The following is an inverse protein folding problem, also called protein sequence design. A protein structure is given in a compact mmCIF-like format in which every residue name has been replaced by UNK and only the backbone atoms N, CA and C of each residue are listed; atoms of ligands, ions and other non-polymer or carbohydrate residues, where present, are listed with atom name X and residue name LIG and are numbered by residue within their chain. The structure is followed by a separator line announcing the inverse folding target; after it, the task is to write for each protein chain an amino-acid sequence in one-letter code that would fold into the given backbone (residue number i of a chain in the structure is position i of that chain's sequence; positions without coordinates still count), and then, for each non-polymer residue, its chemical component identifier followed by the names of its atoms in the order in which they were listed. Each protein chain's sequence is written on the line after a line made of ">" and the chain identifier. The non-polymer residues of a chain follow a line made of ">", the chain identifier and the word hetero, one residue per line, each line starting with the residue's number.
data_IF_805773074953
#
_entry.id   IF_805773074953
#
_cell.length_a   1.000
_cell.length_b   1.000
_cell.length_c   1.000
_cell.angle_alpha   90.00
_cell.angle_beta   90.00
_cell.angle_gamma   90.00
#
_symmetry.space_group_name_H-M   'P 1'
#
loop_
_entity.id
_entity.type
_entity.pdbx_description
1 polymer ?
#
# COMPACT_ATOMS: atom_id res chain seq x y z
N UNK A 1 0.58 2.73 11.86
CA UNK A 1 1.76 2.37 12.73
C UNK A 1 3.28 1.46 11.58
N UNK A 2 4.21 1.52 12.11
CA UNK A 2 5.43 1.00 11.52
C UNK A 2 5.71 -0.27 12.19
N UNK A 3 5.40 -1.49 11.83
CA UNK A 3 6.74 -2.65 11.99
C UNK A 3 7.63 -3.01 11.49
N UNK A 4 8.47 -4.34 12.03
CA UNK A 4 9.81 -5.23 11.27
C UNK A 4 9.15 -6.36 11.05
N UNK A 5 9.35 -7.14 9.62
CA UNK A 5 9.18 -8.01 9.32
C UNK A 5 10.61 -8.31 8.68
N UNK A 6 11.28 -9.61 9.14
CA UNK A 6 12.32 -10.03 8.04
C UNK A 6 13.30 -8.64 7.97
N UNK A 7 13.44 -8.02 8.92
CA UNK A 7 14.46 -6.57 8.60
C UNK A 7 14.15 -5.43 7.53
N UNK A 8 12.81 -6.42 7.29
CA UNK A 8 11.86 -4.77 6.62
C UNK A 8 11.13 -4.08 7.16
N UNK A 9 10.94 -3.05 7.00
CA UNK A 9 9.26 -2.06 7.62
C UNK A 9 7.90 -2.55 6.76
N UNK A 10 7.14 -2.47 7.57
CA UNK A 10 5.94 -3.08 7.34
C UNK A 10 5.25 -1.89 7.49
N UNK A 11 4.35 -1.34 6.89
CA UNK A 11 3.04 0.04 6.99
C UNK A 11 2.02 -1.12 7.07
N UNK A 12 1.03 -0.72 8.70
CA UNK A 12 0.15 -1.06 8.87
C UNK A 12 -0.75 -0.08 9.06
N UNK A 13 -1.78 0.48 8.09
CA UNK A 13 -2.43 1.41 7.86
C UNK A 13 -3.86 1.36 7.82
N UNK A 14 -4.70 1.87 9.27
CA UNK A 14 -6.17 2.05 9.54
C UNK A 14 -6.61 3.08 8.35
N UNK A 15 -7.13 2.68 7.39
CA UNK A 15 -8.37 3.62 6.24
C UNK A 15 -9.65 3.84 6.64
N UNK A 16 -9.95 5.07 6.34
CA UNK A 16 -11.53 5.83 6.50
C UNK A 16 -12.11 5.32 5.57
N UNK A 17 -13.09 5.20 5.47
CA UNK A 17 -14.04 5.57 4.51
C UNK A 17 -14.16 6.12 3.58
N UNK A 18 -13.43 7.56 3.55
CA UNK A 18 -13.14 8.49 2.88
C UNK A 18 -11.78 8.32 1.74
N UNK A 19 -11.00 7.56 2.80
CA UNK A 19 -9.53 6.85 1.90
C UNK A 19 -10.03 5.68 1.03
N UNK A 20 -10.99 4.96 1.55
CA UNK A 20 -11.46 4.11 0.73
C UNK A 20 -12.44 4.67 -0.73
N UNK A 21 -12.66 5.55 -1.07
CA UNK A 21 -13.91 5.97 -1.72
C UNK A 21 -12.97 7.23 -2.45
N UNK A 22 -11.77 7.62 -1.98
CA UNK A 22 -10.93 8.22 -2.77
C UNK A 22 -9.96 6.72 -3.79
N UNK A 23 -9.92 5.70 -3.37
CA UNK A 23 -9.23 4.54 -4.01
C UNK A 23 -9.88 4.42 -5.45
N UNK A 24 -10.98 4.52 -5.73
CA UNK A 24 -12.12 4.29 -6.57
C UNK A 24 -11.30 5.63 -7.88
N UNK A 25 -11.50 6.48 -7.32
CA UNK A 25 -11.01 7.94 -7.65
C UNK A 25 -9.61 8.15 -8.93
N UNK A 26 -8.37 7.08 -8.29
CA UNK A 26 -7.29 7.53 -8.32
C UNK A 26 -6.94 5.94 -9.08
N UNK A 27 -7.82 5.14 -9.12
CA UNK A 27 -7.61 3.90 -10.10
C UNK A 27 -7.52 4.01 -11.66
N UNK A 28 -7.65 5.05 -12.09
CA UNK A 28 -7.11 5.32 -13.90
C UNK A 28 -5.76 5.68 -13.76
N UNK A 29 -5.16 6.46 -12.70
CA UNK A 29 -3.73 7.10 -12.26
C UNK A 29 -3.13 5.80 -12.24
N UNK A 30 -3.21 4.65 -11.76
CA UNK A 30 -2.28 3.78 -11.20
C UNK A 30 -1.60 3.21 -12.61
N UNK A 31 -0.41 1.96 -12.12
CA UNK A 31 0.17 1.54 -13.16
C UNK A 31 -0.78 0.14 -13.38
N UNK A 32 -0.77 -0.38 -12.23
CA UNK A 32 -2.00 -1.69 -11.74
C UNK A 32 -2.94 -1.70 -10.68
N UNK A 33 -4.01 -1.22 -11.52
CA UNK A 33 -5.35 -0.76 -10.36
C UNK A 33 -5.78 -2.47 -9.92
N UNK A 34 -5.61 -3.47 -10.87
CA UNK A 34 -5.78 -4.69 -10.31
C UNK A 34 -4.87 -6.13 -9.85
N UNK A 35 -3.55 -5.10 -9.41
CA UNK A 35 -2.59 -5.48 -8.81
C UNK A 35 -1.79 -7.15 -8.78
N UNK A 36 -2.27 -7.24 -10.76
CA UNK A 36 -1.81 -8.18 -11.40
C UNK A 36 -0.60 -8.63 -11.88
N UNK A 37 0.97 -7.73 -11.62
CA UNK A 37 2.16 -7.43 -11.56
C UNK A 37 2.56 -7.81 -10.21
N UNK A 38 1.95 -7.42 -9.17
CA UNK A 38 2.33 -6.94 -8.12
C UNK A 38 2.38 -8.35 -6.81
N UNK A 39 3.91 -8.46 -5.72
CA UNK A 39 3.70 -9.25 -5.20
C UNK A 39 2.58 -8.89 -3.36
N UNK A 40 1.67 -10.01 -3.93
CA UNK A 40 0.46 -10.18 -2.85
C UNK A 40 -0.05 -11.28 -2.83
N UNK A 41 -0.45 -11.61 -1.71
CA UNK A 41 -0.87 -13.30 -1.42
C UNK A 41 -2.79 -13.28 -2.08
N UNK A 42 -2.85 -14.31 -2.56
CA UNK A 42 -4.60 -14.54 -3.61
C UNK A 42 -5.39 -14.24 -2.58
N UNK A 43 -5.52 -14.62 -1.52
CA UNK A 43 -6.99 -13.89 -0.56
C UNK A 43 -6.52 -12.66 -0.16
N UNK A 44 -5.82 -11.58 -0.63
CA UNK A 44 -6.17 -10.03 -0.68
C UNK A 44 -7.07 -9.59 -1.79
N UNK A 45 -8.16 -8.67 -0.91
CA UNK A 45 -8.52 -8.29 -2.76
C UNK A 45 -7.79 -7.66 -3.34
N UNK A 46 -7.78 -7.37 -4.99
CA UNK A 46 -6.54 -7.36 -5.76
C UNK A 46 -6.86 -5.67 -5.74
N UNK A 47 -7.85 -5.23 -5.54
CA UNK A 47 -7.79 -3.37 -5.44
C UNK A 47 -7.14 -2.75 -4.52
N UNK A 48 -7.97 -3.31 -3.14
CA UNK A 48 -7.99 -2.82 -1.77
C UNK A 48 -6.31 -3.47 -1.33
N UNK A 49 -6.08 -4.38 -1.74
CA UNK A 49 -4.59 -5.09 -0.78
C UNK A 49 -4.80 -5.51 -0.10
N UNK A 50 -5.57 -5.90 0.43
CA UNK A 50 -5.95 -6.43 2.13
C UNK A 50 -7.36 -7.15 2.16
N UNK A 51 -7.18 -7.78 3.04
CA UNK A 51 -8.24 -9.17 3.52
C UNK A 51 -9.76 -8.10 4.24
N UNK A 52 -9.17 -7.22 5.23
CA UNK A 52 -10.01 -6.54 5.28
C UNK A 52 -9.81 -4.95 4.94
N UNK A 53 -10.67 -4.43 4.30
CA UNK A 53 -10.83 -3.20 3.27
C UNK A 53 -10.08 -2.19 4.38
N UNK A 54 -10.35 -2.10 5.68
CA UNK A 54 -10.00 -0.93 6.45
C UNK A 54 -8.47 -1.40 7.19
N UNK A 55 -8.15 -2.39 6.61
CA UNK A 55 -6.65 -2.71 7.08
C UNK A 55 -5.58 -3.08 5.88
N UNK A 56 -4.43 -1.62 5.61
CA UNK A 56 -3.62 -2.04 4.31
C UNK A 56 -2.50 -2.76 5.50
N UNK A 57 -2.02 -3.28 4.90
CA UNK A 57 -0.88 -4.27 5.42
C UNK A 57 0.04 -4.57 4.28
N UNK A 58 1.12 -4.06 4.06
CA UNK A 58 2.25 -3.72 3.33
C UNK A 58 3.69 -3.73 3.11
N UNK A 59 4.60 -4.15 2.61
CA UNK A 59 6.51 -4.11 3.03
C UNK A 59 6.49 -2.44 2.36
N UNK A 60 6.50 -1.47 3.10
CA UNK A 60 7.42 -0.17 3.22
C UNK A 60 8.51 -0.28 2.56
N UNK A 61 8.92 -0.80 1.48
CA UNK A 61 9.63 -1.16 0.64
C UNK A 61 10.08 -0.60 -0.67
N UNK A 62 10.17 0.69 -1.17
CA UNK A 62 10.46 1.15 -3.13
C UNK A 62 10.81 0.38 -3.68
N UNK A 63 9.54 -0.38 -4.27
CA UNK A 63 9.81 -1.44 -5.44
C UNK A 63 11.16 -0.38 -6.83
N UNK A 64 11.14 0.89 -6.79
CA UNK A 64 12.47 0.75 -7.50
C UNK A 64 13.43 0.63 -6.82
N UNK A 65 14.20 1.13 -6.45
CA UNK A 65 15.39 0.46 -5.24
C UNK A 65 15.14 0.46 -3.54
N UNK A 66 14.25 0.41 -3.31
CA UNK A 66 14.80 -0.29 -2.02
C UNK A 66 14.11 1.20 -1.17
N UNK A 67 14.17 2.24 -0.94
CA UNK A 67 14.18 3.00 -0.15
C UNK A 67 12.69 2.91 0.59
N UNK A 68 12.78 3.58 1.77
CA UNK A 68 11.27 3.22 2.14
C UNK A 68 10.55 4.70 1.72
N UNK A 69 9.32 4.57 1.46
CA UNK A 69 8.27 5.80 1.41
C UNK A 69 7.83 6.48 2.61
N UNK A 70 7.86 7.93 2.49
CA UNK A 70 7.11 8.20 3.37
C UNK A 70 5.35 8.43 3.74
N UNK A 71 5.21 8.04 4.41
CA UNK A 71 3.26 8.16 4.72
C UNK A 71 3.25 9.22 4.41
N UNK A 72 2.27 10.05 3.87
CA UNK A 72 1.67 11.19 3.20
C UNK A 72 0.30 11.52 2.86
N UNK A 73 -0.35 11.10 3.80
CA UNK A 73 -2.24 11.36 3.72
C UNK A 73 -2.45 12.16 3.54
N UNK A 74 -2.16 13.55 3.65
CA UNK A 74 -2.59 14.93 3.49
C UNK A 74 -3.22 15.35 1.83
N UNK A 75 -4.79 14.84 1.84
CA UNK A 75 -5.10 15.63 0.60
C UNK A 75 -4.52 17.01 0.03
N UNK A 76 -4.53 17.26 -1.52
CA UNK A 76 -4.25 17.90 -2.10
C UNK A 76 -2.85 18.56 -1.16
N UNK A 77 -1.85 17.68 -0.69
CA UNK A 77 -0.33 18.35 -0.73
C UNK A 77 0.20 18.99 -1.49
N UNK A 78 0.95 20.58 -0.44
CA UNK A 78 1.08 21.66 -1.84
C UNK A 78 2.40 21.41 -2.86
N UNK A 79 3.72 20.07 -1.90
CA UNK A 79 4.28 19.52 -2.76
C UNK A 79 4.04 18.30 -3.52
N UNK A 80 3.02 17.70 -3.56
CA UNK A 80 2.58 16.53 -4.05
C UNK A 80 1.55 17.11 -5.46
N UNK A 81 0.74 18.07 -5.07
CA UNK A 81 0.04 18.99 -6.21
C UNK A 81 -1.51 18.55 -5.56
N UNK A 82 -2.81 19.06 -6.60
CA UNK A 82 -4.06 19.66 -6.27
C UNK A 82 -4.91 17.77 -6.21
N UNK A 83 -3.79 17.27 -7.04
CA UNK A 83 -4.95 16.25 -7.81
C UNK A 83 -4.32 15.12 -6.41
N UNK A 84 -3.63 14.82 -5.45
CA UNK A 84 -2.96 14.27 -4.33
C UNK A 84 -4.26 13.59 -3.59
N UNK A 85 -4.69 12.82 -3.53
CA UNK A 85 -5.81 11.51 -2.58
C UNK A 85 -5.19 11.11 -1.43
N UNK A 86 -3.67 11.14 -0.97
CA UNK A 86 -3.00 10.97 0.16
C UNK A 86 -2.22 9.03 -0.40
N UNK A 87 -1.39 9.05 -0.10
CA UNK A 87 -0.76 7.57 -0.32
C UNK A 87 0.42 7.67 0.48
N UNK A 88 2.02 7.32 -0.66
CA UNK A 88 2.77 7.05 -0.19
C UNK A 88 3.89 7.77 -1.18
N UNK A 89 4.97 8.77 -0.77
CA UNK A 89 6.34 8.84 -1.61
C UNK A 89 7.47 8.64 -1.16
N UNK A 90 8.06 8.58 -2.30
CA UNK A 90 9.35 7.70 -2.04
C UNK A 90 10.46 9.34 -2.70
N UNK A 91 11.08 9.89 -1.24
CA UNK A 91 11.93 11.10 -1.71
C UNK A 91 13.37 10.65 -3.13
N UNK A 92 13.58 9.31 -2.84
CA UNK A 92 14.86 9.14 -3.58
C UNK A 92 14.94 9.30 -5.16
N UNK A 93 13.38 8.74 -5.51
CA UNK A 93 13.42 9.28 -7.24
C UNK A 93 12.39 9.61 -7.57
N UNK A 94 11.17 9.91 -6.72
CA UNK A 94 10.00 10.42 -6.53
C UNK A 94 8.72 9.43 -7.03
N UNK A 95 8.89 8.56 -7.00
CA UNK A 95 8.11 7.58 -7.18
C UNK A 95 6.92 7.83 -5.88
N UNK A 96 5.45 7.91 -6.44
CA UNK A 96 3.98 8.03 -5.84
C UNK A 96 3.46 6.53 -5.50
N UNK A 97 2.58 6.37 -4.40
CA UNK A 97 1.85 5.19 -4.18
C UNK A 97 0.68 6.14 -3.49
N UNK A 98 -0.62 5.05 -3.78
CA UNK A 98 -1.77 5.42 -3.25
C UNK A 98 -2.02 4.95 -1.87
N UNK A 99 -3.04 5.00 -1.74
CA UNK A 99 -3.21 4.46 0.07
C UNK A 99 -3.77 3.40 -0.25
N UNK A 100 -3.24 2.28 -1.24
CA UNK A 100 -3.48 1.12 -1.66
C UNK A 100 -2.23 0.23 -1.26
N UNK A 101 -0.94 1.57 -1.64
CA UNK A 101 0.58 1.18 -1.65
C UNK A 101 0.25 0.51 -3.54
N UNK A 102 -0.47 1.40 -4.30
CA UNK A 102 -0.58 1.06 -6.13
C UNK A 102 0.53 2.04 -6.87
N UNK A 103 1.23 1.59 -7.59
CA UNK A 103 1.95 2.92 -7.64
C UNK A 103 1.42 3.90 -9.03
N UNK A 104 1.62 4.96 -8.95
CA UNK A 104 1.23 5.68 -10.08
C UNK A 104 1.58 5.57 -11.64
N UNK A 105 1.07 5.98 -11.91
CA UNK A 105 2.09 5.99 -13.99
C UNK A 105 2.50 6.87 -13.93
N UNK A 106 4.06 6.27 -14.84
CA UNK A 106 4.83 6.98 -15.27
C UNK A 106 5.86 7.17 -14.05
N UNK A 107 6.33 6.32 -12.99
CA UNK A 107 7.05 6.41 -12.32
C UNK A 107 8.38 5.31 -12.49
N UNK A 108 8.99 5.71 -11.28
CA UNK A 108 10.67 4.87 -11.35
C UNK A 108 10.23 3.85 -11.15
N UNK A 109 9.63 3.26 -9.96
CA UNK A 109 9.42 2.25 -9.39
C UNK A 109 7.79 1.28 -10.32
N UNK A 110 8.35 0.16 -10.91
CA UNK A 110 7.49 -0.89 -11.81
C UNK A 110 6.72 -1.19 -10.97
N UNK A 111 6.26 -1.36 -9.63
CA UNK A 111 5.64 -2.46 -9.23
C UNK A 111 4.68 -1.85 -8.00
N UNK A 112 3.80 -2.57 -7.13
CA UNK A 112 2.78 -1.94 -6.35
C UNK A 112 3.33 -2.41 -4.95
N UNK A 113 3.46 -1.82 -4.12
CA UNK A 113 4.17 -2.47 -2.52
C UNK A 113 4.18 -3.10 -2.37
N UNK A 114 4.68 -4.85 -2.25
CA UNK A 114 4.47 -5.60 -1.76
C UNK A 114 3.05 -5.93 -0.42
N UNK A 115 2.45 -6.47 -0.77
CA UNK A 115 1.68 -7.08 0.48
C UNK A 115 2.05 -8.80 1.02
N UNK A 116 2.66 -8.73 2.41
CA UNK A 116 3.50 -9.37 3.11
C UNK A 116 1.97 -10.59 3.36
N UNK A 117 2.46 -12.06 3.54
CA UNK A 117 1.46 -13.15 4.01
C UNK A 117 0.78 -12.30 5.33
N UNK A 118 -0.23 -12.34 5.77
CA UNK A 118 -1.18 -12.23 7.13
C UNK A 118 -2.25 -12.67 7.16
N UNK A 119 -2.93 -12.75 8.46
CA UNK A 119 -4.09 -13.38 9.15
C UNK A 119 -3.96 -13.10 10.12
N UNK A 120 -5.27 -12.67 10.93
CA UNK A 120 -6.37 -12.09 11.80
C UNK A 120 -6.30 -13.30 12.53
N UNK A 121 -5.31 -13.08 13.79
CA UNK A 121 -5.84 -14.74 14.89
C UNK A 121 -6.92 -13.92 15.60
N UNK A 122 -7.49 -12.41 15.74
CA UNK A 122 -8.41 -11.80 16.58
C UNK A 122 -8.97 -10.57 15.52
N UNK A 123 -9.92 -9.83 15.92
CA UNK A 123 -10.24 -8.72 15.20
C UNK A 123 -9.38 -7.34 15.26
N UNK A 124 -8.15 -7.63 16.86
CA UNK A 124 -7.56 -6.74 17.20
C UNK A 124 -5.63 -6.95 16.93
N UNK A 125 -5.65 -8.54 16.38
CA UNK A 125 -4.41 -9.36 16.47
C UNK A 125 -4.19 -9.64 15.18
N UNK A 126 -3.29 -9.43 14.65
CA UNK A 126 -2.61 -9.52 12.91
C UNK A 126 -1.20 -10.13 13.12
N UNK A 127 -1.02 -11.12 12.35
CA UNK A 127 0.22 -12.15 12.51
C UNK A 127 0.77 -11.85 10.88
N UNK A 128 2.12 -11.32 11.18
CA UNK A 128 2.86 -11.21 9.34
C UNK A 128 3.41 -12.56 9.40
N UNK A 129 3.68 -12.61 7.97
CA UNK A 129 4.14 -14.34 8.02
C UNK A 129 3.44 -15.52 7.79
N UNK A 130 2.57 -15.09 8.10
CA UNK A 130 1.28 -16.73 7.86
C UNK A 130 -0.03 -16.11 6.88
N UNK A 131 -0.02 -16.97 6.26
CA UNK A 131 -1.19 -17.19 5.43
C UNK A 131 -2.29 -17.02 5.69
N UNK A 132 -3.46 -16.60 5.74
CA UNK A 132 -4.67 -16.60 6.00
C UNK A 132 -5.19 -18.08 5.37
N UNK A 133 -5.34 -19.11 4.75
CA UNK A 133 -5.48 -20.26 4.65
C UNK A 133 -4.76 -21.09 5.29
N UNK A 134 -3.38 -20.80 6.12
CA UNK A 134 -2.75 -21.65 7.07
C UNK A 134 -2.66 -21.27 8.49
N UNK A 135 -4.01 -20.11 8.90
CA UNK A 135 -4.15 -19.76 9.85
C UNK A 135 -5.13 -20.39 11.07
#
# INVERSE_FOLDING_TARGET
>A
MVAEWRGQPVFIVRRTEEILGNLEKVAVQVADPESKASEQPTYVDPKNRSIKPEILVVVGLCTHLGCAPSFRPEVAAADLGADWLGGYFCPCHGSKYDMAGRVYKAQPAPLNLPVPPHSYETDNVIIIGVDQENA
#
